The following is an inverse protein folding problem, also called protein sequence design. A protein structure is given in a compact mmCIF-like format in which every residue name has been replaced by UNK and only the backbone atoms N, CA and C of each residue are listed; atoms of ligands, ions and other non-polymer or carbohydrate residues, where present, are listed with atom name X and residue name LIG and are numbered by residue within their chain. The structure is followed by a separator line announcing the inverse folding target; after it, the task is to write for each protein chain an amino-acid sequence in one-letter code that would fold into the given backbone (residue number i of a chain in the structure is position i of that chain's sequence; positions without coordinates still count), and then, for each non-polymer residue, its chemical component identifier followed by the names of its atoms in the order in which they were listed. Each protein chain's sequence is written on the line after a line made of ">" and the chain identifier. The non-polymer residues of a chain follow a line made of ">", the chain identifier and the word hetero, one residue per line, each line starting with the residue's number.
data_IF_903529419098
#
_entry.id   IF_903529419098
#
_cell.length_a   1.000
_cell.length_b   1.000
_cell.length_c   1.000
_cell.angle_alpha   90.00
_cell.angle_beta   90.00
_cell.angle_gamma   90.00
#
_symmetry.space_group_name_H-M   'P 1'
#
loop_
_entity.id
_entity.type
_entity.pdbx_description
1 polymer ?
#
# COMPACT_ATOMS: atom_id res chain seq x y z
N UNK A 1 11.77 -1.42 10.08
CA UNK A 1 10.66 -2.32 11.23
C UNK A 1 10.56 -1.80 12.36
N UNK A 2 10.15 -2.72 13.40
CA UNK A 2 9.60 -2.12 14.94
C UNK A 2 10.76 -1.24 15.31
N UNK A 3 11.93 -1.20 15.15
CA UNK A 3 12.88 -0.40 15.88
C UNK A 3 12.62 1.10 15.44
N UNK A 4 12.83 1.36 13.91
CA UNK A 4 12.14 2.25 13.43
C UNK A 4 11.04 2.88 14.16
N UNK A 5 10.01 1.98 14.70
CA UNK A 5 8.54 2.34 15.10
C UNK A 5 9.10 3.14 16.42
N UNK A 6 10.11 1.96 17.27
CA UNK A 6 10.04 2.78 18.62
C UNK A 6 11.06 3.90 18.53
N UNK A 7 11.91 4.11 17.59
CA UNK A 7 12.44 5.26 17.65
C UNK A 7 11.62 6.61 17.41
N UNK A 8 10.24 6.60 16.12
CA UNK A 8 10.07 7.42 15.44
C UNK A 8 9.31 7.68 16.98
N UNK A 9 8.54 7.00 17.55
CA UNK A 9 7.54 6.87 18.62
C UNK A 9 8.58 8.04 19.83
N UNK A 10 9.69 7.76 19.74
CA UNK A 10 10.97 8.33 21.10
C UNK A 10 10.81 9.94 20.55
N UNK A 11 10.74 10.31 19.30
CA UNK A 11 10.75 11.74 18.95
C UNK A 11 10.09 12.32 19.11
N UNK A 12 8.83 11.70 18.50
CA UNK A 12 7.33 12.40 18.89
C UNK A 12 7.29 13.01 20.23
N UNK A 13 7.46 12.17 21.42
CA UNK A 13 7.72 12.72 22.60
C UNK A 13 7.25 13.88 23.00
N UNK A 14 7.83 15.15 22.41
CA UNK A 14 7.53 16.49 22.03
C UNK A 14 6.90 17.03 21.15
N UNK A 15 5.81 16.43 20.49
CA UNK A 15 5.13 17.21 19.46
C UNK A 15 5.74 17.86 18.63
N UNK A 16 6.65 17.24 17.95
CA UNK A 16 7.46 17.97 16.71
C UNK A 16 6.82 17.92 15.52
N UNK A 17 7.77 19.20 14.68
CA UNK A 17 7.04 19.18 13.18
C UNK A 17 7.57 18.24 12.47
N UNK A 18 6.80 17.47 11.91
CA UNK A 18 7.05 16.34 11.06
C UNK A 18 6.56 16.72 9.41
N UNK A 19 8.00 15.98 8.83
CA UNK A 19 7.51 15.96 7.24
C UNK A 19 7.85 14.51 6.80
N UNK A 20 6.63 14.58 6.02
CA UNK A 20 6.90 12.86 5.44
C UNK A 20 6.56 13.13 4.54
N UNK A 21 7.66 12.29 3.73
CA UNK A 21 8.17 12.05 2.10
C UNK A 21 7.43 10.95 1.46
N UNK A 22 6.04 10.92 0.87
CA UNK A 22 5.61 9.94 0.45
C UNK A 22 3.90 9.40 0.85
N UNK A 23 3.37 9.81 -0.53
CA UNK A 23 2.02 9.72 -0.72
C UNK A 23 1.19 8.42 -0.44
N UNK A 24 2.03 7.30 -0.60
CA UNK A 24 1.43 5.78 -0.32
C UNK A 24 0.71 5.68 0.77
N UNK A 25 0.35 4.46 0.98
CA UNK A 25 -0.28 3.78 2.23
C UNK A 25 0.40 4.13 3.25
N UNK A 26 1.50 3.45 3.51
CA UNK A 26 2.57 3.86 4.84
C UNK A 26 2.70 5.34 5.27
N UNK A 27 2.75 6.34 4.06
CA UNK A 27 3.14 7.58 4.36
C UNK A 27 1.82 7.84 4.44
N UNK A 28 0.93 7.89 4.14
CA UNK A 28 -0.75 8.25 5.02
C UNK A 28 -0.84 8.19 6.39
N UNK A 29 -0.32 6.38 6.56
CA UNK A 29 -0.72 6.00 8.07
C UNK A 29 0.55 6.69 9.32
N UNK A 30 1.58 6.94 8.28
CA UNK A 30 2.54 7.37 9.00
C UNK A 30 1.67 9.02 9.75
N UNK A 31 1.98 9.19 8.64
CA UNK A 31 1.36 11.24 8.61
C UNK A 31 -0.11 10.93 9.58
N UNK A 32 -0.94 10.49 9.66
CA UNK A 32 -2.28 9.95 10.41
C UNK A 32 -1.90 10.08 11.98
N UNK A 33 -0.70 8.91 12.51
CA UNK A 33 -0.58 8.78 13.45
C UNK A 33 0.22 9.86 13.95
N UNK A 34 1.19 10.50 13.79
CA UNK A 34 1.58 11.71 14.11
C UNK A 34 0.74 12.82 14.32
N UNK A 35 -0.03 13.15 13.66
CA UNK A 35 -1.22 14.24 13.83
C UNK A 35 -2.29 13.90 15.02
N UNK A 36 -2.20 12.64 15.52
CA UNK A 36 -3.19 12.15 16.47
C UNK A 36 -1.88 11.62 17.68
N UNK A 37 -0.78 11.88 17.56
CA UNK A 37 -0.06 11.96 18.72
C UNK A 37 -0.18 13.75 18.99
N UNK A 38 -0.79 14.66 18.31
CA UNK A 38 -0.51 16.04 18.40
C UNK A 38 0.83 17.13 17.39
N UNK A 39 1.16 16.39 16.26
CA UNK A 39 2.07 16.43 15.84
C UNK A 39 2.02 17.73 14.97
N UNK A 40 2.26 18.54 14.24
CA UNK A 40 2.42 20.10 12.85
C UNK A 40 3.34 18.72 11.69
N UNK A 41 2.18 18.04 10.92
CA UNK A 41 2.46 17.33 9.85
C UNK A 41 2.46 18.05 8.56
N UNK A 42 3.51 17.91 7.53
CA UNK A 42 3.34 17.72 6.25
C UNK A 42 3.66 16.86 5.40
N UNK A 43 2.85 16.29 4.26
CA UNK A 43 3.00 15.40 3.30
C UNK A 43 3.64 15.74 2.73
N UNK A 44 4.34 15.51 1.72
CA UNK A 44 5.64 16.01 0.80
C UNK A 44 4.99 14.83 -0.32
N UNK A 45 3.99 14.39 -1.67
CA UNK A 45 4.00 13.85 -2.93
C UNK A 45 3.94 14.31 -3.88
N UNK A 46 4.18 12.91 -5.20
CA UNK A 46 4.21 13.49 -6.65
C UNK A 46 2.51 12.71 -6.71
N UNK A 47 1.85 13.54 -6.89
CA UNK A 47 0.35 13.73 -7.21
C UNK A 47 -0.87 13.44 -5.96
N UNK A 48 -1.82 13.39 -6.10
CA UNK A 48 -2.79 13.24 -4.95
C UNK A 48 -2.26 11.77 -4.29
N UNK A 49 -2.09 11.46 -3.04
CA UNK A 49 -2.28 10.78 -2.13
C UNK A 49 -2.83 9.32 -2.76
N UNK A 50 -2.52 8.26 -2.12
CA UNK A 50 -2.73 7.36 -2.41
C UNK A 50 -3.91 7.13 -3.36
N UNK A 51 -3.37 7.83 -4.83
CA UNK A 51 -4.18 7.73 -6.37
C UNK A 51 -3.73 6.29 -6.69
N UNK A 52 -2.12 6.50 -7.10
CA UNK A 52 -2.24 4.91 -7.71
C UNK A 52 -2.43 3.71 -7.07
N UNK A 53 -2.56 3.63 -6.03
CA UNK A 53 -3.18 2.46 -4.80
C UNK A 53 -4.75 2.30 -4.64
N UNK A 54 -5.38 3.25 -4.86
CA UNK A 54 -6.51 3.38 -4.84
C UNK A 54 -7.58 3.92 -6.05
N UNK A 55 -7.00 4.91 -6.80
CA UNK A 55 -8.04 5.68 -7.61
C UNK A 55 -8.50 6.38 -7.59
N UNK A 56 -8.93 7.75 -7.85
CA UNK A 56 -9.66 9.18 -7.56
C UNK A 56 -10.32 9.39 -6.63
N UNK A 57 -11.42 8.16 -6.74
CA UNK A 57 -12.83 8.10 -5.86
C UNK A 57 -12.21 8.19 -3.76
N UNK A 58 -11.34 6.81 -4.07
CA UNK A 58 -11.25 6.55 -2.91
C UNK A 58 -10.24 7.59 -2.31
N UNK A 59 -8.83 7.73 -3.12
CA UNK A 59 -8.09 9.01 -2.63
C UNK A 59 -8.94 9.78 -2.41
N UNK A 60 -9.55 10.48 -2.60
CA UNK A 60 -10.05 11.80 -2.17
C UNK A 60 -10.71 11.87 -1.17
N UNK A 61 -11.26 10.47 -0.69
CA UNK A 61 -12.20 10.54 0.74
C UNK A 61 -10.83 10.58 1.56
N UNK A 62 -9.45 9.58 1.39
CA UNK A 62 -8.76 10.08 2.25
C UNK A 62 -8.18 11.17 2.23
N UNK A 63 -8.23 11.69 1.48
CA UNK A 63 -7.22 13.42 1.14
C UNK A 63 -7.93 14.03 1.84
N UNK A 64 -9.65 13.98 1.85
CA UNK A 64 -10.34 14.89 2.21
C UNK A 64 -10.71 14.63 3.91
N UNK A 65 -10.37 13.55 4.70
CA UNK A 65 -10.62 13.07 5.97
C UNK A 65 -9.04 13.67 6.38
N UNK A 66 -7.62 13.62 5.78
CA UNK A 66 -6.69 13.96 6.29
C UNK A 66 -6.50 15.65 6.65
N UNK A 67 -7.24 16.36 5.44
CA UNK A 67 -6.99 17.79 5.19
C UNK A 67 -8.01 18.14 6.37
N UNK A 68 -9.09 17.59 6.92
CA UNK A 68 -9.71 17.90 8.16
C UNK A 68 -8.91 18.07 9.42
N UNK A 69 -8.21 16.49 9.65
CA UNK A 69 -7.50 16.26 10.76
C UNK A 69 -6.28 17.35 10.55
N UNK A 70 -6.04 18.43 10.12
CA UNK A 70 -4.99 19.55 9.90
C UNK A 70 -3.72 18.89 8.96
N UNK A 71 -3.93 17.71 8.27
CA UNK A 71 -2.42 17.26 7.48
C UNK A 71 -2.50 18.22 6.53
N UNK A 72 -1.28 19.14 6.39
CA UNK A 72 -0.35 19.62 4.63
C UNK A 72 -0.26 18.96 4.05
N UNK A 73 -0.82 19.00 2.90
CA UNK A 73 -0.43 18.55 1.69
C UNK A 73 0.22 19.13 0.40
N UNK A 74 1.75 18.70 0.35
CA UNK A 74 2.74 19.49 -0.47
C UNK A 74 2.55 18.81 -1.91
N UNK A 75 2.34 19.14 -3.00
CA UNK A 75 2.47 18.08 -4.22
C UNK A 75 3.91 18.88 -5.32
N UNK A 76 5.00 18.07 -4.79
CA UNK A 76 5.72 18.31 -6.24
C UNK A 76 6.43 16.84 -6.77
N UNK A 77 7.14 17.95 -7.69
CA UNK A 77 7.41 16.32 -8.48
C UNK A 77 8.78 16.11 -8.08
N UNK A 78 9.29 16.48 -7.45
CA UNK A 78 10.65 16.07 -6.60
C UNK A 78 11.20 16.86 -5.47
N UNK A 79 11.37 15.64 -4.24
CA UNK A 79 11.55 15.90 -2.77
C UNK A 79 12.89 15.17 -2.50
N UNK A 80 13.84 15.56 -2.06
CA UNK A 80 14.99 15.24 -1.43
C UNK A 80 15.37 15.94 0.26
N UNK A 81 15.41 14.73 0.64
CA UNK A 81 15.32 14.63 2.24
C UNK A 81 16.98 15.35 2.41
N UNK A 82 17.55 16.14 3.47
CA UNK A 82 18.51 16.64 3.27
C UNK A 82 19.23 16.50 4.89
N UNK A 83 20.16 17.13 5.31
CA UNK A 83 20.52 17.40 6.67
C UNK A 83 20.70 16.26 7.51
N UNK A 84 21.63 16.60 8.79
CA UNK A 84 21.87 16.01 9.87
C UNK A 84 20.94 15.59 10.44
N UNK A 85 21.22 14.80 11.69
CA UNK A 85 20.18 14.80 12.81
C UNK A 85 20.14 15.82 13.29
N UNK A 86 20.23 17.19 13.37
CA UNK A 86 20.16 18.13 14.32
C UNK A 86 19.08 18.80 13.13
N UNK A 87 19.23 19.38 12.06
CA UNK A 87 18.68 19.94 11.11
C UNK A 87 18.04 19.27 10.18
N UNK A 88 17.05 17.92 10.01
CA UNK A 88 16.84 18.07 8.72
C UNK A 88 15.88 18.58 7.97
N UNK A 89 15.86 18.27 6.31
CA UNK A 89 14.82 19.50 5.48
C UNK A 89 14.64 18.51 4.48
N UNK A 90 13.90 19.22 3.70
CA UNK A 90 13.77 18.47 2.48
C UNK A 90 13.58 19.45 1.40
N UNK A 91 14.39 19.49 0.58
CA UNK A 91 14.61 19.85 -0.68
C UNK A 91 13.81 19.86 -2.03
N UNK A 92 12.45 20.57 -2.07
CA UNK A 92 11.11 20.34 -2.85
C UNK A 92 11.95 20.72 -4.56
N UNK A 93 11.20 20.33 -5.46
CA UNK A 93 11.31 20.64 -6.66
C UNK A 93 11.46 22.14 -7.00
N UNK A 94 12.55 22.95 -7.60
CA UNK A 94 12.53 24.29 -7.82
C UNK A 94 13.39 25.01 -6.75
N UNK A 95 13.42 24.43 -5.68
CA UNK A 95 14.64 24.97 -5.20
C UNK A 95 13.38 25.08 -3.76
N UNK A 96 12.26 24.99 -3.20
CA UNK A 96 11.88 25.12 -2.07
C UNK A 96 12.14 24.35 -0.81
N UNK A 97 12.48 24.83 0.06
CA UNK A 97 13.03 24.35 1.08
C UNK A 97 11.65 24.17 2.72
N UNK A 98 11.45 22.89 3.28
CA UNK A 98 10.21 22.49 4.09
C UNK A 98 11.59 21.91 5.17
N UNK A 99 11.44 23.01 6.37
CA UNK A 99 12.21 22.22 7.93
C UNK A 99 11.50 21.54 8.51
N UNK A 100 11.89 20.97 8.77
CA UNK A 100 11.43 20.21 10.49
C UNK A 100 12.05 19.56 11.56
N UNK A 101 11.83 19.09 12.41
CA UNK A 101 12.22 18.31 13.40
C UNK A 101 12.76 17.00 12.89
N UNK A 102 11.83 16.47 12.82
CA UNK A 102 11.41 15.11 11.90
C UNK A 102 10.88 14.97 10.60
N UNK A 103 12.45 14.22 9.73
CA UNK A 103 11.90 14.32 8.31
C UNK A 103 11.92 12.31 8.13
N UNK A 104 10.55 11.88 7.64
CA UNK A 104 10.34 10.26 7.50
C UNK A 104 10.08 10.22 5.78
N UNK A 105 10.71 9.25 5.31
CA UNK A 105 10.73 8.89 3.69
C UNK A 105 9.68 7.17 4.21
N UNK A 106 8.35 7.17 3.46
CA UNK A 106 7.75 6.23 3.12
C UNK A 106 7.66 6.45 1.40
N UNK A 107 9.13 6.19 0.80
CA UNK A 107 8.81 6.78 -0.52
C UNK A 107 8.76 5.75 -1.78
N UNK A 108 8.56 4.25 -1.02
CA UNK A 108 8.41 2.83 -1.24
C UNK A 108 9.78 2.04 -1.02
N UNK A 109 9.64 0.92 -1.42
CA UNK A 109 10.63 -0.71 -1.27
C UNK A 109 11.38 -1.14 -2.08
N UNK A 110 12.41 -1.35 -1.85
CA UNK A 110 13.37 -2.38 -2.98
C UNK A 110 13.60 -3.38 -2.10
N UNK A 111 13.30 -4.74 -3.01
CA UNK A 111 13.56 -6.36 -2.43
C UNK A 111 14.65 -6.33 -2.30
N UNK A 112 15.10 -6.63 -0.81
CA UNK A 112 16.25 -7.48 -0.35
C UNK A 112 17.24 -8.14 -1.12
N UNK A 113 17.99 -8.52 -2.22
CA UNK A 113 18.40 -9.33 -2.74
C UNK A 113 19.43 -9.25 -2.83
N UNK A 114 20.39 -8.63 -2.78
CA UNK A 114 21.56 -8.38 -2.76
C UNK A 114 22.14 -9.87 -2.24
N UNK A 115 21.85 -10.81 -1.33
CA UNK A 115 22.77 -12.01 -1.13
C UNK A 115 22.85 -12.93 -1.78
N UNK A 116 21.31 -12.56 -3.19
CA UNK A 116 21.22 -13.84 -3.96
C UNK A 116 22.91 -13.43 -5.08
N UNK A 117 23.17 -12.89 -4.42
CA UNK A 117 24.25 -12.74 -5.78
C UNK A 117 25.72 -13.60 -5.84
N UNK A 118 25.65 -14.25 -7.21
CA UNK A 118 26.36 -15.94 -7.67
C UNK A 118 25.90 -16.83 -6.76
N UNK A 119 24.53 -17.01 -6.92
CA UNK A 119 23.96 -18.29 -6.27
C UNK A 119 23.19 -18.56 -7.34
N UNK A 120 23.27 -17.89 -8.85
CA UNK A 120 23.08 -18.37 -10.09
C UNK A 120 21.06 -18.24 -9.74
N UNK A 121 20.40 -17.58 -9.33
CA UNK A 121 19.58 -16.87 -8.90
C UNK A 121 19.12 -15.57 -9.05
N UNK A 122 18.32 -14.83 -9.73
CA UNK A 122 18.03 -13.80 -10.05
C UNK A 122 17.82 -12.81 -8.68
N UNK A 123 19.17 -11.87 -8.70
CA UNK A 123 19.73 -10.79 -7.62
C UNK A 123 19.54 -9.21 -8.42
N UNK A 124 19.55 -8.29 -7.71
CA UNK A 124 19.28 -6.83 -8.15
C UNK A 124 17.93 -6.41 -8.73
N UNK A 125 16.65 -7.15 -7.67
CA UNK A 125 16.05 -6.66 -8.41
C UNK A 125 14.24 -7.42 -7.62
N UNK A 126 13.06 -7.55 -8.23
CA UNK A 126 12.23 -8.68 -7.84
C UNK A 126 12.39 -10.18 -8.35
N UNK A 127 12.53 -10.97 -7.66
CA UNK A 127 12.83 -12.55 -8.29
C UNK A 127 11.57 -13.08 -9.26
N UNK A 128 11.60 -13.49 -10.41
CA UNK A 128 10.47 -13.64 -11.17
C UNK A 128 10.38 -14.69 -10.37
N UNK A 129 8.95 -15.42 -11.00
CA UNK A 129 8.35 -16.77 -10.02
C UNK A 129 7.19 -17.17 -11.39
N UNK A 130 7.10 -18.69 -11.76
CA UNK A 130 5.65 -18.90 -12.17
C UNK A 130 4.86 -18.56 -11.41
N UNK A 131 3.64 -19.19 -11.96
CA UNK A 131 2.21 -19.00 -11.49
C UNK A 131 1.95 -19.81 -10.11
N UNK A 132 3.07 -20.84 -9.65
CA UNK A 132 2.73 -21.46 -8.38
C UNK A 132 4.05 -21.29 -7.31
N UNK A 133 5.33 -19.86 -7.86
CA UNK A 133 5.54 -19.64 -7.07
C UNK A 133 6.99 -20.12 -6.99
N UNK A 134 7.29 -20.42 -8.14
CA UNK A 134 8.82 -21.41 -8.26
C UNK A 134 9.38 -20.35 -9.08
N UNK A 135 10.57 -20.35 -8.95
CA UNK A 135 12.05 -20.21 -9.65
C UNK A 135 12.18 -20.66 -10.41
N UNK A 136 12.50 -22.21 -9.99
CA UNK A 136 13.15 -22.99 -11.00
C UNK A 136 12.13 -24.61 -9.91
N UNK A 137 12.32 -25.88 -10.59
CA UNK A 137 11.44 -26.76 -9.45
C UNK A 137 11.97 -27.16 -8.14
N UNK A 138 12.38 -26.67 -7.56
CA UNK A 138 13.48 -27.08 -6.44
C UNK A 138 13.93 -26.01 -5.27
N UNK A 139 13.25 -24.60 -5.82
CA UNK A 139 13.33 -23.06 -5.63
C UNK A 139 12.24 -22.39 -5.65
N UNK A 140 11.38 -21.98 -4.62
CA UNK A 140 10.83 -20.96 -4.41
C UNK A 140 11.16 -19.42 -3.86
N UNK A 141 10.13 -18.88 -4.50
CA UNK A 141 10.31 -17.21 -4.10
C UNK A 141 9.33 -16.50 -3.42
N UNK A 142 8.79 -15.98 -2.75
CA UNK A 142 7.31 -15.68 -2.20
C UNK A 142 7.78 -14.26 -1.24
N UNK A 143 6.66 -13.83 -0.93
CA UNK A 143 6.22 -12.37 -0.81
C UNK A 143 6.91 -11.41 -1.21
N UNK A 144 7.28 -10.52 -0.59
CA UNK A 144 7.10 -8.67 -1.21
C UNK A 144 8.54 -9.12 -2.29
N UNK A 145 9.46 -10.19 -2.37
CA UNK A 145 10.93 -10.03 -3.54
C UNK A 145 10.13 -10.53 -4.66
N UNK A 146 9.06 -11.41 -4.22
CA UNK A 146 8.81 -12.52 -5.63
C UNK A 146 7.68 -11.20 -6.69
N UNK A 147 8.06 -11.40 -7.78
CA UNK A 147 7.47 -10.92 -8.99
C UNK A 147 6.38 -12.19 -9.77
N UNK A 148 5.19 -11.90 -9.69
CA UNK A 148 4.56 -13.17 -10.05
C UNK A 148 3.32 -13.27 -11.06
N UNK A 149 2.85 -13.94 -11.77
CA UNK A 149 1.95 -13.50 -13.10
C UNK A 149 0.33 -12.89 -12.03
N UNK A 150 -0.08 -11.69 -12.64
CA UNK A 150 -1.18 -11.20 -12.07
C UNK A 150 -2.06 -11.03 -13.27
N UNK A 151 -3.30 -10.19 -13.19
CA UNK A 151 -4.09 -9.84 -14.13
C UNK A 151 -3.24 -8.63 -14.80
N UNK A 152 -2.65 -7.92 -14.27
CA UNK A 152 -1.73 -7.15 -14.74
C UNK A 152 -0.45 -7.27 -15.21
N UNK A 153 0.31 -8.40 -15.28
CA UNK A 153 1.18 -8.94 -15.69
C UNK A 153 2.20 -9.48 -14.37
N UNK A 154 3.33 -9.53 -15.36
CA UNK A 154 4.49 -9.57 -14.23
C UNK A 154 4.57 -9.00 -13.23
N UNK A 155 4.43 -9.01 -11.70
CA UNK A 155 5.10 -7.68 -10.80
C UNK A 155 4.91 -8.20 -9.36
N UNK A 156 5.46 -7.19 -8.61
CA UNK A 156 5.14 -7.97 -7.04
C UNK A 156 4.15 -6.89 -6.99
N UNK A 157 3.39 -7.92 -5.30
CA UNK A 157 2.78 -7.28 -4.69
C UNK A 157 2.58 -7.11 -3.60
N UNK A 158 3.29 -6.00 -2.64
CA UNK A 158 3.79 -6.15 -1.51
C UNK A 158 2.63 -6.05 -0.29
N UNK A 159 1.67 -7.09 0.04
CA UNK A 159 0.61 -6.98 0.70
C UNK A 159 0.85 -8.23 1.04
N UNK A 160 0.37 -7.96 3.01
CA UNK A 160 0.46 -8.81 3.83
C UNK A 160 -0.52 -9.93 3.33
N UNK A 161 -1.33 -10.20 2.65
CA UNK A 161 -2.20 -11.02 2.31
C UNK A 161 -1.70 -11.76 0.79
N UNK A 162 -0.88 -11.37 0.07
CA UNK A 162 -0.02 -11.96 -1.37
C UNK A 162 1.18 -12.83 -0.49
N UNK A 163 1.83 -12.25 0.29
CA UNK A 163 2.55 -13.30 0.84
C UNK A 163 2.50 -14.42 1.37
N UNK A 164 1.36 -14.25 2.37
CA UNK A 164 0.42 -15.48 2.82
C UNK A 164 -0.36 -16.58 1.99
N UNK A 165 -0.70 -16.16 0.81
CA UNK A 165 -0.78 -16.99 -0.55
C UNK A 165 -0.24 -17.42 -1.09
N UNK A 166 1.13 -16.55 -1.59
CA UNK A 166 1.91 -17.03 -2.32
C UNK A 166 2.73 -18.10 -1.35
N UNK A 167 3.34 -17.85 -0.06
CA UNK A 167 3.72 -18.83 0.68
C UNK A 167 2.78 -20.67 0.36
N UNK A 168 1.72 -20.32 0.83
CA UNK A 168 0.69 -21.68 0.63
C UNK A 168 0.95 -22.31 -0.64
N UNK A 169 1.39 -21.26 -1.58
CA UNK A 169 0.79 -22.11 -3.15
C UNK A 169 2.58 -22.81 -3.43
N UNK A 170 3.48 -21.76 -3.01
CA UNK A 170 4.85 -22.33 -3.19
C UNK A 170 5.05 -23.90 -2.16
N UNK A 171 4.47 -24.07 -1.24
CA UNK A 171 4.77 -24.91 -0.37
C UNK A 171 4.02 -26.25 -1.31
N UNK A 172 2.89 -25.90 -1.69
CA UNK A 172 2.18 -27.14 -2.33
C UNK A 172 2.89 -27.61 -3.92
N UNK A 173 3.68 -26.99 -4.47
CA UNK A 173 4.48 -26.73 -5.67
C UNK A 173 5.80 -27.50 -5.45
N UNK A 174 6.16 -26.95 -4.48
CA UNK A 174 7.54 -28.11 -3.57
C UNK A 174 7.18 -29.06 -3.54
N UNK A 175 6.23 -29.44 -3.11
CA UNK A 175 5.89 -30.80 -2.40
C UNK A 175 4.90 -31.61 -3.47
N UNK A 176 4.33 -31.45 -4.23
CA UNK A 176 3.54 -32.01 -5.52
C UNK A 176 4.29 -31.28 -6.85
N UNK A 177 5.10 -30.46 -7.10
CA UNK A 177 5.10 -30.40 -8.39
C UNK A 177 4.34 -29.58 -9.83
N UNK A 178 4.28 -29.75 -10.96
CA UNK A 178 3.19 -29.41 -11.73
C UNK A 178 1.88 -29.93 -11.43
N UNK A 179 1.61 -30.75 -10.30
CA UNK A 179 0.36 -31.26 -9.85
C UNK A 179 -0.60 -30.17 -8.77
N UNK A 180 0.74 -29.08 -8.62
CA UNK A 180 -0.11 -28.43 -7.65
C UNK A 180 -0.74 -27.23 -8.17
N UNK A 181 -1.63 -26.56 -7.96
CA UNK A 181 -2.51 -25.56 -8.49
C UNK A 181 -2.18 -24.26 -8.56
N UNK A 182 -1.92 -23.51 -9.75
CA UNK A 182 -1.59 -22.00 -9.55
C UNK A 182 -2.31 -21.10 -8.54
N UNK A 183 -1.42 -20.00 -8.12
CA UNK A 183 -2.05 -19.30 -7.04
C UNK A 183 -3.32 -18.56 -8.21
N UNK A 184 -4.43 -18.64 -7.35
CA UNK A 184 -5.38 -17.75 -7.31
C UNK A 184 -5.85 -16.14 -6.57
N UNK A 185 -4.26 -15.71 -7.17
CA UNK A 185 -4.41 -14.48 -6.40
C UNK A 185 -5.77 -13.52 -6.63
N UNK A 186 -6.53 -13.38 -5.44
CA UNK A 186 -7.30 -11.99 -4.98
C UNK A 186 -6.77 -11.09 -4.30
N UNK A 187 -6.26 -9.82 -4.73
CA UNK A 187 -6.09 -8.43 -3.68
C UNK A 187 -6.34 -8.25 -2.88
N UNK A 188 -6.47 -8.39 -1.67
CA UNK A 188 -6.77 -7.61 -0.32
C UNK A 188 -5.85 -6.59 0.22
N UNK A 189 -6.70 -5.69 0.08
CA UNK A 189 -5.97 -4.26 0.67
C UNK A 189 -6.96 -4.11 1.87
N UNK A 190 -6.26 -2.87 2.97
CA UNK A 190 -6.78 -2.27 4.01
C UNK A 190 -5.77 -1.74 4.41
N UNK A 191 -6.01 -0.74 4.93
CA UNK A 191 -5.81 0.61 5.32
C UNK A 191 -6.75 1.58 6.53
N UNK A 192 -5.94 1.95 7.89
CA UNK A 192 -6.47 2.64 8.68
C UNK A 192 -5.72 4.06 8.35
N UNK A 193 -6.73 5.21 8.54
CA UNK A 193 -5.37 6.29 8.74
C UNK A 193 -6.88 7.52 8.51
N UNK A 194 -6.18 8.53 9.53
CA UNK A 194 -6.97 9.71 9.99
C UNK A 194 -9.03 9.67 10.19
N UNK A 195 -8.78 8.65 10.95
CA UNK A 195 -10.03 7.61 11.63
C UNK A 195 -10.98 7.57 10.61
N UNK A 196 -10.67 6.23 9.35
CA UNK A 196 -11.29 5.78 8.24
C UNK A 196 -10.42 4.17 8.00
N UNK A 197 -11.47 3.64 8.26
CA UNK A 197 -11.12 2.18 8.00
C UNK A 197 -11.29 1.53 6.53
N UNK A 198 -10.49 1.28 5.54
CA UNK A 198 -10.74 0.32 4.15
C UNK A 198 -10.47 -0.94 4.24
N UNK A 199 -11.44 -1.54 3.92
CA UNK A 199 -11.27 -2.55 3.12
C UNK A 199 -11.56 -2.89 1.94
N UNK A 200 -10.55 -3.23 1.11
CA UNK A 200 -11.04 -3.15 -0.48
C UNK A 200 -10.32 -4.50 -1.07
N UNK A 201 -10.93 -5.52 -2.11
CA UNK A 201 -10.50 -6.83 -2.56
C UNK A 201 -11.42 -6.69 -4.31
N UNK A 202 -10.29 -6.89 -4.98
CA UNK A 202 -10.15 -6.99 -6.64
C UNK A 202 -9.24 -6.18 -6.91
N UNK A 203 -9.05 -5.86 -7.92
CA UNK A 203 -8.20 -5.39 -8.44
C UNK A 203 -8.01 -3.74 -8.59
N UNK A 204 -7.11 -2.87 -7.68
CA UNK A 204 -6.90 -1.53 -7.37
C UNK A 204 -5.84 -1.24 -8.11
N UNK A 205 -5.72 0.17 -8.53
CA UNK A 205 -7.13 1.06 -8.32
C UNK A 205 -7.91 1.09 -9.25
N UNK A 206 -9.14 1.58 -8.92
CA UNK A 206 -10.08 1.49 -9.45
C UNK A 206 -10.42 3.01 -10.37
N UNK A 207 -11.20 2.66 -11.31
CA UNK A 207 -11.36 4.36 -11.97
C UNK A 207 -13.08 4.15 -12.00
N UNK A 208 -13.29 5.56 -12.22
CA UNK A 208 -14.26 6.15 -12.06
C UNK A 208 -14.95 6.15 -10.24
N UNK A 209 -16.39 6.80 -10.43
CA UNK A 209 -17.48 6.28 -9.12
C UNK A 209 -17.57 4.99 -9.24
N UNK A 210 -18.12 4.70 -7.38
CA UNK A 210 -18.89 3.00 -7.66
C UNK A 210 -20.14 2.91 -7.76
N UNK A 211 -20.77 2.04 -7.84
CA UNK A 211 -22.14 1.74 -7.03
C UNK A 211 -21.98 1.87 -5.52
N UNK A 212 -22.92 2.68 -5.15
CA UNK A 212 -23.43 1.97 -3.40
C UNK A 212 -24.03 1.00 -3.41
N UNK A 213 -23.72 0.21 -2.98
CA UNK A 213 -24.54 -1.49 -2.40
C UNK A 213 -25.44 -1.00 -0.85
N UNK A 214 -24.69 -0.16 -0.53
CA UNK A 214 -25.00 0.24 0.78
C UNK A 214 -24.59 1.61 1.57
N UNK A 215 -24.76 2.81 2.41
CA UNK A 215 -24.84 3.84 2.45
C UNK A 215 -24.36 4.96 1.22
N UNK A 216 -24.09 6.04 0.95
CA UNK A 216 -24.54 7.49 0.28
C UNK A 216 -23.45 7.80 0.21
N UNK A 217 -22.77 8.73 -0.72
CA UNK A 217 -21.82 9.29 -1.20
C UNK A 217 -21.97 10.33 -0.20
N UNK A 218 -20.61 11.62 0.13
CA UNK A 218 -20.64 12.55 0.85
C UNK A 218 -20.09 12.46 2.42
N UNK A 219 -20.23 11.19 3.10
CA UNK A 219 -19.77 10.70 4.57
C UNK A 219 -20.25 9.45 5.13
N UNK A 220 -19.84 8.81 6.08
CA UNK A 220 -19.72 7.69 6.77
C UNK A 220 -19.92 6.36 6.26
N UNK A 221 -20.33 5.44 6.58
CA UNK A 221 -20.09 4.03 6.56
C UNK A 221 -20.77 3.67 5.13
N UNK A 222 -20.02 3.23 4.43
CA UNK A 222 -20.06 2.89 3.02
C UNK A 222 -19.65 1.11 2.38
N UNK A 223 -20.40 0.62 1.49
CA UNK A 223 -20.03 -0.71 0.91
C UNK A 223 -19.93 -0.25 -0.24
N UNK A 224 -18.69 -0.54 -1.16
CA UNK A 224 -18.56 0.16 -2.48
C UNK A 224 -18.71 -0.86 -3.75
N UNK A 225 -18.94 -0.76 -4.57
CA UNK A 225 -18.89 -1.94 -5.68
C UNK A 225 -18.35 -1.07 -7.02
N UNK A 226 -17.11 -1.74 -7.79
CA UNK A 226 -16.48 -1.34 -9.35
C UNK A 226 -16.78 -2.45 -9.69
N UNK A 227 -17.68 -2.30 -11.09
CA UNK A 227 -17.88 -3.46 -11.73
C UNK A 227 -16.64 -3.51 -13.02
N UNK A 228 -16.23 -4.64 -13.36
CA UNK A 228 -15.18 -4.63 -14.58
C UNK A 228 -15.70 -5.36 -15.77
N UNK A 229 -15.22 -5.25 -16.84
CA UNK A 229 -15.80 -5.47 -18.34
C UNK A 229 -15.87 -7.48 -18.01
N UNK A 230 -15.88 -7.64 -17.32
CA UNK A 230 -15.74 -9.66 -17.54
C UNK A 230 -16.36 -10.20 -16.26
N UNK A 231 -16.99 -9.55 -15.63
CA UNK A 231 -17.76 -9.78 -14.41
C UNK A 231 -17.09 -9.90 -13.43
N UNK A 232 -15.68 -9.53 -13.02
CA UNK A 232 -14.97 -9.21 -12.09
C UNK A 232 -15.51 -7.83 -11.74
N UNK A 233 -15.37 -8.20 -10.33
CA UNK A 233 -15.57 -6.50 -9.48
C UNK A 233 -14.68 -6.13 -8.28
N UNK A 234 -14.40 -4.89 -8.37
CA UNK A 234 -13.32 -4.63 -6.86
C UNK A 234 -14.83 -4.00 -6.13
N UNK A 235 -14.84 -4.75 -4.33
CA UNK A 235 -15.76 -4.25 -3.36
C UNK A 235 -15.23 -4.01 -2.44
N UNK A 236 -15.17 -2.46 -1.72
CA UNK A 236 -14.90 -1.80 -0.96
C UNK A 236 -15.59 -1.58 0.03
N UNK A 237 -15.39 -1.89 1.66
CA UNK A 237 -15.81 -1.37 2.71
C UNK A 237 -14.91 -0.19 3.45
N UNK A 238 -15.67 1.30 3.15
CA UNK A 238 -15.41 2.06 4.52
C UNK A 238 -16.01 2.28 5.70
N UNK A 239 -15.44 2.10 6.66
CA UNK A 239 -16.14 2.27 7.96
C UNK A 239 -17.27 1.59 8.61
N UNK A 240 -17.19 0.00 6.93
CA UNK A 240 -18.20 -0.20 6.78
C UNK A 240 -17.91 -2.16 7.54
N UNK A 241 -19.00 -2.68 8.50
CA UNK A 241 -18.60 -3.69 9.74
C UNK A 241 -18.92 -5.17 8.48
N UNK A 242 -17.99 -5.61 8.24
CA UNK A 242 -18.40 -6.92 6.52
C UNK A 242 -17.30 -7.74 7.10
N UNK A 243 -17.94 -8.99 7.15
CA UNK A 243 -16.48 -10.72 7.24
C UNK A 243 -15.92 -10.07 5.87
N UNK A 244 -14.34 -9.94 5.46
CA UNK A 244 -13.74 -10.01 4.43
C UNK A 244 -14.28 -11.08 3.23
N UNK A 245 -14.62 -12.71 4.02
CA UNK A 245 -15.01 -13.57 3.05
C UNK A 245 -16.39 -13.08 2.53
N UNK A 246 -17.53 -12.35 2.64
CA UNK A 246 -18.67 -11.40 2.40
C UNK A 246 -18.38 -10.83 1.58
N UNK A 247 -17.33 -9.66 1.85
CA UNK A 247 -16.87 -8.99 1.04
C UNK A 247 -15.80 -9.09 -0.56
N UNK A 248 -15.32 -10.67 -0.30
CA UNK A 248 -14.67 -11.60 -1.78
C UNK A 248 -15.85 -12.13 -2.32
N UNK A 249 -16.96 -12.43 -1.74
CA UNK A 249 -18.07 -13.02 -2.68
C UNK A 249 -18.36 -11.41 -3.45
N UNK A 250 -18.58 -10.13 -3.24
CA UNK A 250 -19.09 -9.42 -4.13
C UNK A 250 -18.18 -8.84 -5.12
N UNK A 251 -17.39 -9.59 -5.31
CA UNK A 251 -16.29 -9.60 -6.35
C UNK A 251 -16.82 -10.34 -7.59
N UNK A 252 -17.69 -11.57 -7.38
CA UNK A 252 -18.25 -11.92 -8.43
C UNK A 252 -19.33 -11.48 -8.57
N UNK A 253 -19.95 -11.98 -10.06
CA UNK A 253 -21.38 -11.61 -10.69
C UNK A 253 -22.13 -12.34 -9.61
N UNK A 254 -23.24 -11.51 -9.41
CA UNK A 254 -24.52 -12.49 -8.97
C UNK A 254 -24.97 -13.72 -9.42
N UNK A 255 -24.94 -14.71 -9.83
CA UNK A 255 -25.46 -15.71 -10.08
C UNK A 255 -27.22 -15.69 -10.07
#
# INVERSE_FOLDING_TARGET
>A
GLDDALELRARLADKPSVVVVGGGPLGMEIASGCLASGCAVTLVTQGPPLILQLGPHLAEVFVRAARERGLTIVQTAAARPEGDEGTPRVILAEGGVLEAEVVLTAAGDVPNTEWLAGSGLPAGGPVPVDARGLVRPDVAAVGDLAAFPTVRGVRRVPLWSSAIEQAKTAARALLRGTEAPPLDFQSYFWTEQFGLSLKAVGDLPVEGPPEYVDGEPGGGPALMRWPGADGAAVAAALDYRIPVPRLRRMTKAAA
#
